data_IF_324501762245
#
_entry.id   IF_324501762245
#
_cell.length_a   1.000
_cell.length_b   1.000
_cell.length_c   1.000
_cell.angle_alpha   90.00
_cell.angle_beta   90.00
_cell.angle_gamma   90.00
#
_symmetry.space_group_name_H-M   'P 1'
#
loop_
_entity.id
_entity.type
_entity.pdbx_description
1 polymer ?
#
# COMPACT_ATOMS: atom_id res chain seq x y z
N UNK A 1 -19.27 -29.14 15.01
CA UNK A 1 -17.90 -30.15 15.12
C UNK A 1 -17.49 -29.86 13.71
N UNK A 2 -17.15 -29.07 13.07
CA UNK A 2 -16.06 -29.13 12.02
C UNK A 2 -15.20 -30.67 11.60
N UNK A 3 -15.73 -31.07 10.48
CA UNK A 3 -15.55 -32.24 9.63
C UNK A 3 -14.69 -31.83 8.57
N UNK A 4 -14.34 -30.65 8.07
CA UNK A 4 -13.48 -30.28 7.05
C UNK A 4 -13.23 -29.10 6.79
N UNK A 5 -12.11 -28.77 6.27
CA UNK A 5 -11.27 -27.48 5.99
C UNK A 5 -12.61 -25.76 5.84
N UNK A 6 -13.58 -26.53 5.69
CA UNK A 6 -14.43 -25.58 4.59
C UNK A 6 -15.70 -25.42 5.82
N UNK A 7 -15.56 -26.48 6.90
CA UNK A 7 -16.50 -26.06 7.65
C UNK A 7 -16.40 -24.38 8.37
N UNK A 8 -17.81 -23.86 8.52
CA UNK A 8 -17.86 -22.62 9.17
C UNK A 8 -18.89 -22.53 10.29
N UNK A 9 -18.55 -21.93 11.97
CA UNK A 9 -19.32 -21.57 12.48
C UNK A 9 -19.63 -20.04 12.56
N UNK A 10 -21.13 -19.42 12.53
CA UNK A 10 -21.40 -18.11 12.62
C UNK A 10 -21.89 -18.01 14.26
N UNK A 11 -21.08 -17.20 15.12
CA UNK A 11 -21.66 -17.44 16.40
C UNK A 11 -22.10 -15.09 16.35
N UNK A 12 -23.33 -15.26 16.54
CA UNK A 12 -24.06 -14.03 16.55
C UNK A 12 -23.73 -13.55 18.19
N UNK A 13 -22.99 -12.21 18.17
CA UNK A 13 -22.87 -11.56 19.28
C UNK A 13 -23.95 -10.61 19.16
N UNK A 14 -24.58 -10.53 20.24
CA UNK A 14 -25.75 -9.11 20.32
C UNK A 14 -25.29 -8.09 21.49
N UNK A 15 -24.04 -7.60 21.61
CA UNK A 15 -23.67 -6.65 22.48
C UNK A 15 -22.10 -6.53 22.02
N UNK A 16 -22.07 -5.43 22.28
CA UNK A 16 -20.23 -4.46 21.95
C UNK A 16 -19.28 -5.24 23.00
N UNK A 17 -18.30 -5.43 22.68
CA UNK A 17 -17.65 -5.79 23.49
C UNK A 17 -15.97 -5.40 23.11
N UNK A 18 -15.31 -4.71 23.92
CA UNK A 18 -13.98 -4.44 23.54
C UNK A 18 -12.70 -6.07 23.61
N UNK A 19 -13.10 -6.86 23.61
CA UNK A 19 -12.39 -8.14 24.05
C UNK A 19 -13.02 -9.24 23.49
N UNK A 20 -12.47 -10.22 23.14
CA UNK A 20 -13.55 -11.40 22.38
C UNK A 20 -12.25 -12.34 22.86
N UNK A 21 -12.50 -13.41 23.82
CA UNK A 21 -11.50 -14.68 24.22
C UNK A 21 -11.90 -15.92 23.29
N UNK A 22 -11.74 -16.40 22.23
CA UNK A 22 -12.15 -17.99 21.26
C UNK A 22 -11.61 -18.90 22.26
N UNK A 23 -12.27 -20.03 22.57
CA UNK A 23 -11.57 -21.47 23.47
C UNK A 23 -11.63 -22.07 22.19
N UNK A 24 -10.75 -23.11 21.42
CA UNK A 24 -11.24 -24.27 20.95
C UNK A 24 -10.88 -24.98 22.46
N UNK A 25 -11.94 -25.54 22.14
CA UNK A 25 -11.87 -27.20 23.92
C UNK A 25 -11.22 -28.27 22.56
N UNK A 26 -10.01 -28.55 23.06
CA UNK A 26 -9.65 -30.22 22.73
C UNK A 26 -10.44 -30.84 23.44
N UNK A 27 -10.79 -31.98 22.79
CA UNK A 27 -11.96 -33.11 23.17
C UNK A 27 -11.45 -34.38 22.12
N UNK A 28 -11.25 -35.52 23.00
CA UNK A 28 -10.63 -37.11 22.57
C UNK A 28 -11.49 -36.94 21.52
N UNK A 29 -10.83 -37.88 20.27
CA UNK A 29 -11.50 -37.84 19.44
C UNK A 29 -11.45 -36.39 17.96
N UNK A 30 -11.00 -35.24 18.44
CA UNK A 30 -11.44 -34.08 17.92
C UNK A 30 -9.95 -33.46 17.75
N UNK A 31 -9.82 -33.92 16.32
CA UNK A 31 -8.52 -32.62 15.58
C UNK A 31 -8.52 -32.73 14.49
N UNK A 32 -7.69 -31.98 14.16
CA UNK A 32 -6.96 -31.57 12.40
C UNK A 32 -6.31 -32.47 11.57
N UNK A 33 -6.94 -33.25 11.08
CA UNK A 33 -6.76 -34.18 10.35
C UNK A 33 -4.92 -34.67 10.75
N UNK A 34 -4.46 -36.01 10.12
CA UNK A 34 -3.23 -35.95 9.81
C UNK A 34 -1.96 -36.44 10.87
N UNK A 35 -2.54 -37.72 11.23
CA UNK A 35 -1.35 -39.04 11.90
C UNK A 35 -1.42 -40.16 11.72
N UNK A 36 -1.27 -41.10 10.89
CA UNK A 36 -2.17 -42.10 10.81
C UNK A 36 -1.82 -43.55 12.11
N UNK A 37 -1.59 -42.28 12.88
CA UNK A 37 -1.20 -43.36 14.38
C UNK A 37 -1.56 -42.17 15.65
N UNK A 38 -2.38 -41.32 15.34
CA UNK A 38 -2.61 -40.22 16.55
C UNK A 38 -1.98 -40.06 17.77
N UNK A 39 -0.78 -39.87 17.45
CA UNK A 39 0.13 -39.50 18.32
C UNK A 39 0.70 -38.17 18.89
N UNK A 40 0.11 -37.28 17.93
CA UNK A 40 -0.03 -35.87 18.10
C UNK A 40 -1.03 -35.26 16.91
N UNK A 41 -2.31 -34.84 17.78
CA UNK A 41 -3.46 -34.14 16.95
C UNK A 41 -3.09 -32.75 17.43
N UNK A 42 -2.81 -32.23 16.53
CA UNK A 42 -2.65 -30.83 16.06
C UNK A 42 -4.44 -30.81 16.39
N UNK A 43 -4.78 -29.37 17.36
CA UNK A 43 -5.80 -28.67 17.27
C UNK A 43 -6.44 -27.55 17.25
N UNK A 44 -7.31 -26.53 16.67
CA UNK A 44 -7.54 -25.49 16.88
C UNK A 44 -7.98 -24.65 15.70
N UNK A 45 -8.53 -23.22 15.74
CA UNK A 45 -8.86 -22.81 14.97
C UNK A 45 -7.80 -22.47 13.65
N UNK A 46 -8.93 -22.75 12.41
CA UNK A 46 -7.70 -21.94 10.91
C UNK A 46 -7.96 -20.57 11.06
N UNK A 47 -9.20 -20.09 10.66
CA UNK A 47 -9.61 -18.82 10.59
C UNK A 47 -10.81 -18.07 11.50
N UNK A 48 -10.57 -16.95 12.40
CA UNK A 48 -11.72 -16.27 12.58
C UNK A 48 -11.77 -14.65 11.95
N UNK A 49 -12.93 -14.43 11.64
CA UNK A 49 -13.43 -13.38 11.38
C UNK A 49 -14.53 -12.60 12.19
N UNK A 50 -14.76 -11.16 12.62
CA UNK A 50 -15.05 -10.13 13.05
C UNK A 50 -16.16 -9.53 11.86
N UNK A 51 -17.33 -9.79 12.15
CA UNK A 51 -17.63 -8.45 11.11
C UNK A 51 -19.28 -7.92 11.69
N UNK A 52 -19.58 -6.61 11.61
CA UNK A 52 -20.45 -5.92 11.86
C UNK A 52 -21.32 -5.67 10.57
N UNK A 53 -22.44 -6.28 10.31
CA UNK A 53 -23.01 -6.25 9.35
C UNK A 53 -22.80 -6.99 8.23
N UNK A 54 -22.36 -6.19 6.97
CA UNK A 54 -21.48 -7.01 5.76
C UNK A 54 -20.13 -6.53 6.22
N UNK A 55 -19.51 -5.51 7.06
CA UNK A 55 -18.10 -4.79 7.21
C UNK A 55 -17.48 -6.10 8.13
N UNK A 56 -16.35 -6.52 7.20
CA UNK A 56 -15.64 -7.55 8.04
C UNK A 56 -14.43 -6.29 8.94
N UNK A 57 -14.42 -6.29 10.10
CA UNK A 57 -13.34 -5.79 10.75
C UNK A 57 -11.71 -6.21 10.38
N UNK A 58 -10.79 -5.83 10.47
CA UNK A 58 -9.41 -6.35 10.17
C UNK A 58 -8.60 -5.87 10.96
N UNK A 59 -9.02 -4.15 11.38
CA UNK A 59 -7.83 -3.39 12.68
C UNK A 59 -7.83 -3.90 13.98
N UNK A 60 -7.36 -5.71 14.07
CA UNK A 60 -7.74 -6.67 15.11
C UNK A 60 -6.23 -6.48 16.01
N UNK A 61 -6.31 -6.33 17.22
CA UNK A 61 -5.17 -7.16 18.38
C UNK A 61 -5.38 -8.23 18.61
N UNK A 62 -4.25 -9.27 18.14
CA UNK A 62 -4.34 -10.85 18.42
C UNK A 62 -3.63 -11.57 19.00
N UNK A 63 -3.96 -11.72 20.13
CA UNK A 63 -2.64 -13.20 21.20
C UNK A 63 -3.55 -14.21 20.91
N UNK A 64 -2.49 -15.52 20.58
CA UNK A 64 -2.61 -16.33 20.81
C UNK A 64 -2.10 -17.84 21.29
N UNK A 65 -2.30 -18.80 21.81
CA UNK A 65 -1.24 -19.61 22.15
C UNK A 65 -0.97 -20.85 21.39
N UNK A 66 -0.84 -20.38 20.27
CA UNK A 66 -0.17 -21.25 19.21
C UNK A 66 1.14 -21.48 19.37
N UNK A 67 1.43 -22.87 19.65
CA UNK A 67 2.06 -23.59 19.47
C UNK A 67 3.24 -24.16 17.96
N UNK A 68 2.80 -23.02 17.28
CA UNK A 68 2.84 -23.28 15.66
C UNK A 68 3.63 -22.07 15.23
N UNK A 69 3.43 -21.04 15.66
CA UNK A 69 3.99 -19.87 15.95
C UNK A 69 5.09 -20.01 16.29
N UNK A 70 6.26 -20.33 15.37
CA UNK A 70 7.69 -20.20 14.78
C UNK A 70 7.80 -19.15 14.71
N UNK A 71 9.44 -18.99 15.55
CA UNK A 71 10.56 -17.70 15.41
C UNK A 71 10.10 -16.94 13.93
N UNK A 72 9.42 -15.99 14.84
CA UNK A 72 9.36 -14.69 13.81
C UNK A 72 10.22 -14.99 12.62
N UNK A 73 9.18 -14.60 10.87
CA UNK A 73 9.90 -14.83 9.98
C UNK A 73 11.03 -13.62 9.70
N UNK A 74 12.18 -13.48 8.82
CA UNK A 74 12.76 -12.56 9.12
C UNK A 74 12.54 -11.68 7.82
N UNK A 75 11.69 -10.39 7.76
CA UNK A 75 11.09 -9.22 7.70
C UNK A 75 12.00 -8.38 7.65
N UNK A 76 11.79 -7.17 6.36
CA UNK A 76 12.38 -6.22 6.40
C UNK A 76 11.18 -5.41 6.15
N UNK A 77 11.54 -4.04 5.64
CA UNK A 77 10.33 -2.75 4.80
C UNK A 77 10.62 -2.00 3.56
N UNK A 78 10.38 -1.88 3.27
CA UNK A 78 10.54 -0.91 1.96
C UNK A 78 9.01 0.33 2.06
N UNK A 79 10.49 1.18 2.11
CA UNK A 79 9.17 2.38 2.34
C UNK A 79 8.61 2.67 1.32
N UNK A 80 6.94 3.46 1.25
CA UNK A 80 6.32 3.67 0.51
C UNK A 80 6.10 5.58 0.54
N UNK A 81 4.75 6.03 1.08
CA UNK A 81 4.41 7.49 1.52
C UNK A 81 3.65 7.83 2.49
N UNK A 82 4.06 8.93 2.49
CA UNK A 82 4.33 9.51 4.24
C UNK A 82 3.10 10.80 4.34
N UNK A 83 2.17 10.87 5.61
CA UNK A 83 1.54 12.02 5.89
C UNK A 83 2.20 12.89 6.85
N UNK A 84 2.03 14.04 7.23
CA UNK A 84 1.78 14.79 8.92
C UNK A 84 0.27 14.99 9.06
N UNK A 85 -0.13 14.32 10.44
CA UNK A 85 -1.10 14.87 10.84
C UNK A 85 -1.04 15.55 12.12
N UNK A 86 -1.01 16.58 12.75
CA UNK A 86 -1.17 17.01 13.89
C UNK A 86 0.54 17.29 13.88
N UNK A 87 0.94 16.77 15.27
CA UNK A 87 2.21 17.09 15.73
C UNK A 87 2.53 15.13 15.23
N UNK A 88 2.44 14.16 14.24
CA UNK A 88 3.00 13.09 14.13
C UNK A 88 3.50 13.10 12.80
N UNK A 89 4.21 12.59 11.97
CA UNK A 89 4.39 11.58 10.99
C UNK A 89 4.35 10.57 10.82
N UNK A 90 3.27 9.95 9.97
CA UNK A 90 2.98 8.59 9.66
C UNK A 90 3.32 8.17 8.28
N UNK A 91 3.51 7.44 8.45
CA UNK A 91 4.35 6.62 6.92
C UNK A 91 3.64 5.05 7.00
N UNK A 92 3.55 4.52 6.05
CA UNK A 92 2.87 3.17 5.64
C UNK A 92 3.84 2.41 4.47
N UNK A 93 4.54 1.72 5.17
CA UNK A 93 5.82 0.76 4.56
C UNK A 93 5.09 -0.43 4.25
N UNK A 94 5.44 -1.05 3.00
CA UNK A 94 5.03 -2.22 2.42
C UNK A 94 6.60 -3.48 3.65
N UNK A 95 5.90 -4.38 3.72
CA UNK A 95 6.51 -5.58 4.98
C UNK A 95 6.51 -6.54 3.59
N UNK A 96 7.98 -7.20 3.91
CA UNK A 96 8.80 -7.82 2.87
C UNK A 96 9.87 -8.86 3.28
N UNK A 97 9.84 -10.27 2.95
CA UNK A 97 10.25 -11.51 3.18
C UNK A 97 10.70 -11.62 1.66
N UNK A 98 12.01 -12.66 1.87
CA UNK A 98 12.65 -13.00 0.80
C UNK A 98 11.68 -14.30 0.30
N UNK A 99 11.87 -14.15 -0.87
CA UNK A 99 11.00 -15.84 -2.11
C UNK A 99 12.07 -16.34 -2.83
N UNK A 100 13.11 -16.90 -2.44
CA UNK A 100 14.13 -17.45 -3.07
C UNK A 100 13.27 -18.53 -4.32
N UNK A 101 12.15 -18.94 -4.64
CA UNK A 101 11.88 -19.63 -6.01
C UNK A 101 11.71 -17.88 -7.06
N UNK A 102 12.02 -17.17 -6.69
CA UNK A 102 11.80 -15.91 -7.89
C UNK A 102 13.60 -15.88 -8.53
N UNK A 103 13.58 -14.82 -9.27
CA UNK A 103 14.62 -15.44 -10.56
C UNK A 103 15.31 -14.13 -9.75
N UNK A 104 16.89 -13.97 -9.92
CA UNK A 104 17.73 -13.08 -8.96
C UNK A 104 17.23 -12.19 -9.70
N UNK A 105 17.01 -11.10 -8.73
CA UNK A 105 16.68 -9.35 -8.90
C UNK A 105 15.24 -9.31 -8.32
N UNK A 106 14.54 -10.37 -8.17
CA UNK A 106 13.15 -10.33 -7.99
C UNK A 106 13.02 -11.36 -6.96
N UNK A 107 14.12 -11.59 -6.20
CA UNK A 107 13.88 -12.93 -4.94
C UNK A 107 13.37 -12.42 -3.60
N UNK A 108 12.28 -11.48 -3.50
CA UNK A 108 11.27 -10.74 -2.84
C UNK A 108 9.90 -11.21 -3.31
N UNK A 109 8.95 -11.03 -1.62
CA UNK A 109 7.27 -11.13 -1.36
C UNK A 109 7.11 -9.80 -0.76
N UNK A 110 5.69 -9.21 -0.68
CA UNK A 110 5.27 -8.75 -0.36
C UNK A 110 3.97 -9.58 0.64
N UNK A 111 4.82 -9.28 1.96
CA UNK A 111 3.77 -9.88 3.05
C UNK A 111 3.11 -9.21 3.86
N UNK A 112 2.65 -7.69 3.88
CA UNK A 112 1.98 -6.80 4.16
C UNK A 112 2.16 -5.35 3.80
N UNK A 113 1.28 -4.73 4.61
CA UNK A 113 1.85 -3.16 5.02
C UNK A 113 1.95 -2.75 6.83
N UNK A 114 2.60 -2.31 7.11
CA UNK A 114 2.57 -1.57 8.08
C UNK A 114 2.36 -0.04 8.21
N UNK A 115 1.96 0.18 9.29
CA UNK A 115 1.81 1.80 9.86
C UNK A 115 2.79 2.42 11.12
N UNK A 116 3.70 3.32 10.65
CA UNK A 116 4.68 3.90 11.49
C UNK A 116 4.17 5.35 12.20
N UNK A 117 4.19 5.61 13.01
CA UNK A 117 4.00 6.65 13.63
C UNK A 117 4.82 7.39 14.60
N UNK A 118 5.58 8.51 14.19
CA UNK A 118 6.61 9.14 14.79
C UNK A 118 6.16 10.77 15.39
N UNK A 119 6.21 11.04 16.45
CA UNK A 119 5.80 12.35 17.57
C UNK A 119 7.05 13.10 16.39
N UNK A 120 6.45 14.59 16.40
CA UNK A 120 7.00 15.90 15.45
C UNK A 120 7.10 16.88 16.70
N UNK A 121 8.44 17.41 17.20
CA UNK A 121 8.73 18.26 18.24
C UNK A 121 9.32 19.15 17.80
N UNK A 122 9.41 20.22 18.16
CA UNK A 122 9.96 21.43 17.62
C UNK A 122 10.69 21.02 16.17
N UNK A 123 9.71 20.86 14.72
CA UNK A 123 10.29 20.90 13.68
C UNK A 123 10.77 19.63 13.51
N UNK A 124 11.35 18.99 14.31
CA UNK A 124 12.47 17.48 14.26
C UNK A 124 11.34 16.57 14.92
N UNK A 125 11.61 14.82 14.15
CA UNK A 125 11.24 13.79 14.63
C UNK A 125 11.91 13.71 15.57
N UNK A 126 10.93 12.44 16.79
CA UNK A 126 11.42 11.98 17.71
C UNK A 126 11.30 10.58 17.73
N UNK A 127 12.39 9.87 16.84
CA UNK A 127 12.08 8.68 16.76
C UNK A 127 12.25 7.76 17.56
N UNK A 128 13.03 7.85 18.79
CA UNK A 128 12.92 7.08 20.13
C UNK A 128 11.34 7.39 20.72
N UNK A 129 10.95 7.62 19.89
CA UNK A 129 9.33 7.51 20.34
C UNK A 129 8.21 6.89 19.08
N UNK A 130 8.93 6.32 18.11
CA UNK A 130 8.25 5.91 16.95
C UNK A 130 7.08 4.58 17.39
N UNK A 131 5.89 4.34 17.11
CA UNK A 131 5.43 3.24 17.44
C UNK A 131 5.28 2.43 15.83
N UNK A 132 4.87 1.06 15.92
CA UNK A 132 4.30 0.70 14.81
C UNK A 132 3.27 -0.26 15.01
N UNK A 133 2.45 -0.53 13.90
CA UNK A 133 1.16 -1.80 14.05
C UNK A 133 1.12 -1.78 12.27
N UNK A 134 0.80 -3.36 12.74
CA UNK A 134 0.31 -4.03 11.45
C UNK A 134 -0.81 -3.29 10.61
N UNK A 135 -0.91 -3.20 9.41
CA UNK A 135 -1.64 -2.24 8.14
C UNK A 135 -2.00 -3.15 7.64
N UNK A 136 -3.87 -3.53 7.62
CA UNK A 136 -4.48 -4.66 7.01
C UNK A 136 -5.09 -3.81 5.52
N UNK A 137 -3.82 -3.42 4.83
CA UNK A 137 -4.27 -2.87 3.93
C UNK A 137 -3.80 -3.66 2.22
N UNK A 138 -3.20 -4.73 2.34
CA UNK A 138 -3.13 -5.72 1.82
C UNK A 138 -3.80 -6.95 1.70
N UNK A 139 -4.99 -7.07 0.86
CA UNK A 139 -5.60 -7.85 0.45
C UNK A 139 -5.97 -8.93 -1.26
N UNK A 140 -6.42 -9.69 -1.17
CA UNK A 140 -6.23 -10.60 -2.17
C UNK A 140 -7.87 -11.29 -2.40
N UNK A 141 -8.58 -11.39 -3.54
CA UNK A 141 -9.68 -11.90 -4.50
C UNK A 141 -9.27 -12.51 -5.45
N UNK A 142 -10.08 -13.71 -6.00
CA UNK A 142 -10.49 -13.88 -7.21
C UNK A 142 -9.08 -13.65 -8.52
N UNK A 143 -7.76 -13.93 -7.92
CA UNK A 143 -6.72 -13.83 -8.15
C UNK A 143 -6.32 -12.23 -8.49
N UNK A 144 -7.13 -11.60 -7.75
CA UNK A 144 -6.44 -10.00 -7.82
C UNK A 144 -5.77 -9.94 -6.60
N UNK A 145 -5.23 -8.98 -6.52
CA UNK A 145 -4.11 -8.10 -5.02
C UNK A 145 -4.80 -6.82 -5.19
N UNK A 146 -5.46 -6.10 -3.74
CA UNK A 146 -5.09 -4.65 -3.62
C UNK A 146 -3.88 -4.45 -2.59
N UNK A 147 -3.77 -3.26 -2.78
CA UNK A 147 -2.54 -2.54 -1.49
C UNK A 147 -2.94 -1.37 -1.80
N UNK A 148 -2.88 -0.56 -0.35
CA UNK A 148 -3.36 0.81 0.08
C UNK A 148 -1.86 1.29 0.36
N UNK A 149 -1.73 2.72 0.51
CA UNK A 149 -0.72 3.24 1.40
C UNK A 149 0.75 3.69 0.53
N UNK A 150 0.29 3.39 -0.94
CA UNK A 150 1.31 3.68 -1.60
C UNK A 150 1.60 5.14 -2.18
N UNK A 151 0.92 6.27 -2.22
CA UNK A 151 0.92 7.54 -2.13
C UNK A 151 -0.01 8.02 -1.17
N UNK A 152 -0.03 9.42 -0.55
CA UNK A 152 -0.59 10.04 0.87
C UNK A 152 -1.04 11.54 0.42
N UNK A 153 -1.93 11.92 0.25
CA UNK A 153 -2.43 13.42 -0.02
C UNK A 153 -3.57 13.51 0.82
N UNK A 154 -3.03 14.51 1.66
CA UNK A 154 -3.74 15.00 2.80
C UNK A 154 -4.75 16.44 2.13
N UNK A 155 -6.10 16.36 2.36
CA UNK A 155 -6.76 17.24 2.05
C UNK A 155 -7.25 18.35 2.95
N UNK A 156 -6.13 18.57 3.97
CA UNK A 156 -6.68 19.23 4.66
C UNK A 156 -6.23 20.86 4.80
N UNK A 157 -6.57 21.27 6.28
CA UNK A 157 -5.63 22.88 5.84
C UNK A 157 -4.74 22.76 6.73
N UNK A 158 -3.89 21.97 7.41
CA UNK A 158 -2.44 21.42 7.95
C UNK A 158 -1.75 21.73 6.18
N UNK A 159 -2.20 20.86 5.36
CA UNK A 159 -1.57 20.74 4.29
C UNK A 159 -1.69 21.54 3.79
N UNK A 160 -2.12 22.83 3.62
CA UNK A 160 -2.58 23.98 2.57
C UNK A 160 -3.36 23.55 1.79
N UNK A 161 -4.24 22.81 1.85
CA UNK A 161 -4.95 22.32 0.31
C UNK A 161 -6.18 23.76 0.05
N UNK A 162 -6.15 23.58 -1.09
CA UNK A 162 -7.02 25.09 -1.78
C UNK A 162 -8.29 24.91 -0.88
N UNK A 163 -9.05 23.60 -0.99
CA UNK A 163 -10.26 23.42 -0.42
C UNK A 163 -10.36 21.92 -0.24
N UNK A 164 -10.00 22.51 1.23
CA UNK A 164 -9.72 21.04 2.24
C UNK A 164 -10.93 20.99 2.89
N UNK A 165 -11.11 19.12 2.59
CA UNK A 165 -12.39 18.48 3.14
C UNK A 165 -12.53 17.79 4.22
N UNK A 166 -10.98 17.98 4.74
CA UNK A 166 -10.34 17.15 6.30
C UNK A 166 -9.82 15.65 5.79
N UNK A 167 -9.79 14.94 4.62
CA UNK A 167 -9.68 13.58 4.30
C UNK A 167 -8.30 13.86 4.00
N UNK A 168 -7.77 12.28 4.55
CA UNK A 168 -6.43 12.15 3.59
C UNK A 168 -6.80 10.97 2.93
N UNK A 169 -6.44 10.96 1.69
CA UNK A 169 -6.56 10.38 0.56
C UNK A 169 -4.95 9.20 0.06
N UNK A 170 -5.98 7.99 0.30
CA UNK A 170 -4.64 7.18 0.39
C UNK A 170 -5.23 5.86 -0.85
N UNK A 171 -4.21 6.40 -1.74
CA UNK A 171 -3.77 5.57 -3.07
C UNK A 171 -2.86 4.40 -3.12
N UNK A 172 -3.51 3.23 -3.86
CA UNK A 172 -2.74 1.93 -3.63
C UNK A 172 -3.28 1.25 -5.46
N UNK A 173 -2.76 0.40 -5.33
CA UNK A 173 -2.75 -0.28 -6.89
C UNK A 173 -3.29 -1.54 -6.51
N UNK A 174 -4.80 -2.01 -7.70
CA UNK A 174 -4.92 -3.65 -7.81
C UNK A 174 -4.32 -4.21 -8.41
N UNK A 175 -4.02 -5.03 -8.09
CA UNK A 175 -2.96 -5.94 -9.67
C UNK A 175 -3.89 -7.50 -9.69
N UNK A 176 -3.89 -7.27 -11.15
CA UNK A 176 -4.46 -8.66 -11.65
C UNK A 176 -3.71 -8.79 -12.88
N UNK A 177 -3.07 -10.50 -12.76
CA UNK A 177 -2.30 -10.55 -13.88
C UNK A 177 -0.69 -9.78 -13.83
N UNK A 178 -0.44 -9.40 -13.39
CA UNK A 178 0.61 -8.18 -13.08
C UNK A 178 0.55 -6.58 -13.78
N UNK A 179 -0.54 -6.46 -14.49
CA UNK A 179 -1.36 -5.02 -14.25
C UNK A 179 -1.45 -4.98 -13.60
N UNK A 180 -1.46 -3.41 -13.05
CA UNK A 180 -1.44 -2.33 -11.98
C UNK A 180 -2.39 -1.52 -12.28
N UNK A 181 -3.19 -0.81 -11.91
CA UNK A 181 -4.76 -0.13 -11.37
C UNK A 181 -5.07 0.57 -10.59
N UNK A 182 -4.72 1.94 -10.39
CA UNK A 182 -5.10 2.98 -9.47
C UNK A 182 -6.06 2.49 -8.65
N UNK A 183 -6.18 2.44 -7.47
CA UNK A 183 -7.69 2.05 -6.17
C UNK A 183 -7.55 3.28 -5.14
N UNK A 184 -8.57 3.19 -4.11
CA UNK A 184 -8.01 5.18 -3.72
C UNK A 184 -9.05 4.37 -2.23
N UNK A 185 -8.42 4.52 -1.14
CA UNK A 185 -9.53 5.44 -0.12
C UNK A 185 -9.17 6.38 0.69
N UNK A 186 -9.91 6.85 1.77
CA UNK A 186 -10.16 7.97 2.28
C UNK A 186 -10.64 7.85 3.60
N UNK A 187 -9.95 8.51 4.54
CA UNK A 187 -10.52 8.42 5.97
C UNK A 187 -10.46 9.72 6.35
N UNK A 188 -10.91 10.50 7.80
CA UNK A 188 -10.75 11.28 8.56
C UNK A 188 -9.33 11.64 9.42
N UNK A 189 -8.40 13.35 9.98
CA UNK A 189 -7.50 12.88 10.46
C UNK A 189 -7.41 12.24 11.61
N UNK A 190 -8.74 12.27 12.37
CA UNK A 190 -8.78 11.63 13.42
C UNK A 190 -9.06 9.85 13.93
N UNK A 191 -9.13 9.96 12.56
CA UNK A 191 -9.43 8.21 12.30
C UNK A 191 -8.50 7.32 11.87
N UNK A 192 -6.98 8.26 11.74
CA UNK A 192 -6.59 7.45 10.51
C UNK A 192 -5.85 6.55 11.47
N UNK A 193 -5.51 5.90 12.07
CA UNK A 193 -5.16 5.06 12.83
C UNK A 193 -6.04 4.17 13.00
N UNK A 194 -7.52 4.13 12.88
CA UNK A 194 -8.38 3.21 13.10
C UNK A 194 -9.04 2.33 11.52
N UNK A 195 -8.08 1.24 10.77
CA UNK A 195 -8.43 1.20 9.45
C UNK A 195 -10.06 0.46 9.23
N UNK A 196 -10.72 -0.11 9.92
CA UNK A 196 -11.75 -0.16 9.74
C UNK A 196 -12.84 0.87 9.76
N UNK A 197 -12.85 2.09 9.91
CA UNK A 197 -12.96 3.33 9.54
C UNK A 197 -13.01 3.59 8.14
N UNK A 198 -11.87 3.72 7.27
CA UNK A 198 -11.76 4.09 6.18
C UNK A 198 -12.77 3.65 5.30
N UNK A 199 -12.61 4.41 4.41
CA UNK A 199 -13.51 3.75 3.25
C UNK A 199 -13.40 4.17 1.69
N UNK A 200 -13.33 2.94 0.56
CA UNK A 200 -13.08 2.77 -0.21
C UNK A 200 -13.51 3.24 -1.35
N UNK A 201 -13.48 3.98 -2.34
CA UNK A 201 -14.22 4.35 -3.18
C UNK A 201 -14.10 3.28 -4.85
N UNK A 202 -15.68 3.19 -5.17
CA UNK A 202 -16.09 2.17 -5.89
C UNK A 202 -16.18 2.89 -7.65
N UNK A 203 -15.93 3.78 -7.68
CA UNK A 203 -16.08 4.92 -8.68
C UNK A 203 -16.98 5.74 -8.42
N UNK A 204 -18.18 5.72 -7.58
CA UNK A 204 -19.14 6.86 -7.86
C UNK A 204 -19.67 6.95 -5.86
N UNK A 205 -19.30 6.28 -5.22
CA UNK A 205 -19.32 6.21 -3.64
C UNK A 205 -18.36 5.67 -2.76
N UNK A 206 -18.29 5.72 -1.79
CA UNK A 206 -17.43 5.35 -0.53
C UNK A 206 -17.84 4.68 0.25
N UNK A 207 -17.51 3.06 0.69
CA UNK A 207 -17.97 1.98 1.08
C UNK A 207 -16.86 1.77 2.17
N UNK A 208 -17.89 0.72 3.08
CA UNK A 208 -16.55 0.11 3.92
C UNK A 208 -15.95 -0.98 3.97
N UNK A 209 -16.22 -1.69 2.58
CA UNK A 209 -15.88 -2.91 2.05
C UNK A 209 -14.27 -2.73 1.28
N UNK A 210 -13.28 -3.42 1.43
CA UNK A 210 -12.40 -2.54 1.02
C UNK A 210 -12.08 -3.42 -0.43
N UNK A 211 -13.47 -4.48 -0.85
CA UNK A 211 -13.06 -5.03 -1.97
C UNK A 211 -14.10 -4.21 -3.45
N UNK A 212 -14.62 -3.33 -2.42
CA UNK A 212 -15.71 -2.62 -3.50
C UNK A 212 -14.53 -1.74 -3.84
N UNK A 213 -13.46 -1.24 -3.98
CA UNK A 213 -12.64 -0.28 -4.72
C UNK A 213 -12.52 -0.71 -5.98
N UNK A 214 -13.05 0.32 -6.95
CA UNK A 214 -12.38 -0.09 -8.36
C UNK A 214 -11.08 0.72 -9.04
N UNK A 215 -10.48 0.33 -10.32
CA UNK A 215 -9.61 0.64 -10.56
C UNK A 215 -10.14 2.01 -11.27
N UNK A 216 -9.47 3.27 -10.82
CA UNK A 216 -10.06 4.42 -11.68
C UNK A 216 -8.70 4.94 -12.61
N UNK A 217 -7.60 4.51 -12.96
CA UNK A 217 -6.26 4.57 -14.14
C UNK A 217 -5.67 3.52 -13.52
N UNK A 218 -5.36 3.03 -15.23
CA UNK A 218 -4.51 1.47 -15.96
C UNK A 218 -3.13 2.20 -15.56
N UNK A 219 -2.08 1.49 -16.14
CA UNK A 219 -0.70 1.42 -16.54
C UNK A 219 0.09 1.74 -15.01
N UNK A 220 -0.16 2.24 -13.99
CA UNK A 220 0.81 2.72 -13.10
C UNK A 220 1.60 1.55 -12.22
N UNK A 221 2.12 2.43 -11.33
CA UNK A 221 3.53 1.70 -10.77
C UNK A 221 2.80 1.22 -9.10
N UNK A 222 3.75 0.79 -8.95
CA UNK A 222 4.07 0.36 -7.40
C UNK A 222 4.04 1.69 -6.43
N UNK A 223 5.21 2.51 -6.53
CA UNK A 223 5.44 3.73 -6.15
C UNK A 223 4.85 5.03 -7.25
N UNK A 224 4.10 5.59 -6.72
CA UNK A 224 3.63 6.73 -7.29
C UNK A 224 3.46 8.29 -6.12
N UNK A 225 2.62 9.54 -6.58
CA UNK A 225 2.23 10.18 -6.08
C UNK A 225 0.95 10.79 -6.74
N UNK A 226 0.16 11.82 -5.97
CA UNK A 226 -0.37 12.38 -6.47
C UNK A 226 -0.72 13.62 -5.59
N UNK A 227 -0.86 14.58 -6.25
CA UNK A 227 -0.56 16.42 -5.68
C UNK A 227 -1.40 17.02 -6.34
N UNK A 228 -2.32 18.34 -5.38
CA UNK A 228 -3.06 19.58 -5.95
C UNK A 228 -2.36 20.27 -6.87
N UNK A 229 -2.39 20.84 -8.13
CA UNK A 229 -1.77 21.75 -8.75
C UNK A 229 -2.45 23.14 -8.31
N UNK A 230 -1.80 24.07 -8.22
CA UNK A 230 -2.09 25.25 -7.16
C UNK A 230 -2.49 26.51 -7.87
N UNK A 231 -1.23 26.76 -9.22
CA UNK A 231 -0.91 27.39 -10.21
C UNK A 231 -1.12 26.83 -11.44
N UNK A 232 -0.81 27.67 -12.57
CA UNK A 232 -0.71 27.32 -14.05
C UNK A 232 -2.01 26.84 -14.79
N UNK A 233 -2.17 26.69 -16.01
CA UNK A 233 -3.29 26.40 -16.92
C UNK A 233 -3.90 25.16 -16.04
N UNK A 234 -3.51 24.11 -15.35
CA UNK A 234 -4.36 23.24 -14.72
C UNK A 234 -4.48 23.44 -13.04
N UNK A 235 -4.58 24.48 -12.40
CA UNK A 235 -5.20 24.97 -11.53
C UNK A 235 -6.02 24.57 -10.98
N UNK A 236 -5.85 23.37 -9.56
CA UNK A 236 -7.39 23.61 -9.09
C UNK A 236 -7.41 21.78 -9.41
N UNK A 237 -6.65 21.22 -10.42
CA UNK A 237 -6.21 19.73 -11.12
C UNK A 237 -5.67 19.28 -10.12
N UNK A 238 -5.64 17.70 -9.76
CA UNK A 238 -4.84 16.81 -9.63
C UNK A 238 -3.84 16.02 -10.67
N UNK A 239 -2.63 15.96 -10.29
CA UNK A 239 -1.62 15.39 -11.00
C UNK A 239 -1.39 14.10 -10.24
N UNK A 240 -1.21 12.85 -10.94
CA UNK A 240 -0.50 11.37 -10.86
C UNK A 240 0.82 11.60 -11.54
N UNK A 241 1.57 11.07 -10.53
CA UNK A 241 2.80 10.75 -11.47
C UNK A 241 3.43 9.31 -11.50
N UNK A 242 4.18 8.34 -12.15
CA UNK A 242 4.44 6.94 -12.04
C UNK A 242 5.01 6.74 -12.69
N UNK A 243 5.59 5.44 -12.83
CA UNK A 243 6.46 4.65 -13.65
C UNK A 243 5.30 3.70 -15.04
N UNK A 244 5.12 4.30 -16.43
CA UNK A 244 4.16 3.11 -16.91
C UNK A 244 4.54 2.14 -16.69
N UNK A 245 3.21 1.53 -16.22
CA UNK A 245 3.72 -0.33 -16.36
C UNK A 245 4.40 -1.04 -15.39
N UNK A 246 4.90 -0.09 -14.43
CA UNK A 246 5.94 -0.67 -13.12
C UNK A 246 7.32 -0.36 -13.25
N UNK A 247 7.97 -1.13 -14.66
CA UNK A 247 9.06 -1.12 -14.85
C UNK A 247 9.77 -0.89 -16.02
N UNK A 248 9.22 0.10 -16.99
CA UNK A 248 9.46 0.28 -17.85
C UNK A 248 10.29 1.56 -18.46
N UNK A 249 10.61 2.12 -19.33
CA UNK A 249 11.74 3.24 -19.49
C UNK A 249 10.31 4.43 -20.08
N UNK A 250 9.18 4.45 -19.28
CA UNK A 250 8.44 5.64 -19.55
C UNK A 250 7.67 6.28 -18.32
N UNK A 251 8.16 6.97 -18.40
CA UNK A 251 7.23 8.15 -17.02
C UNK A 251 6.07 8.75 -17.65
N UNK A 252 5.25 8.14 -16.66
CA UNK A 252 3.72 8.68 -17.18
C UNK A 252 3.12 10.15 -16.08
N UNK A 253 2.51 10.88 -16.62
CA UNK A 253 1.48 11.78 -15.71
C UNK A 253 0.01 11.14 -15.79
N UNK A 254 -0.79 11.74 -15.48
CA UNK A 254 -2.70 11.47 -15.54
C UNK A 254 -3.27 12.73 -14.38
N UNK A 255 -4.21 13.74 -15.15
CA UNK A 255 -4.53 14.89 -14.64
C UNK A 255 -6.15 14.12 -14.21
N UNK A 256 -6.28 14.79 -12.96
CA UNK A 256 -7.82 14.23 -12.61
C UNK A 256 -8.18 15.80 -11.82
N UNK A 257 -9.78 15.83 -12.22
CA UNK A 257 -10.69 16.86 -11.46
C UNK A 257 -11.01 17.28 -9.80
N UNK A 258 -10.82 15.62 -9.68
CA UNK A 258 -11.25 15.47 -7.91
C UNK A 258 -10.11 14.59 -7.86
N UNK A 259 -9.61 14.69 -6.27
CA UNK A 259 -8.69 13.30 -6.15
C UNK A 259 -9.37 12.22 -5.91
N UNK A 260 -10.50 12.00 -6.66
CA UNK A 260 -10.98 10.76 -6.92
C UNK A 260 -11.18 10.57 -8.56
N UNK A 261 -10.60 11.12 -8.86
CA UNK A 261 -11.02 11.13 -10.64
C UNK A 261 -12.01 12.28 -10.62
N UNK A 262 -12.65 12.13 -12.26
CA UNK A 262 -12.07 10.56 -13.38
C UNK A 262 -10.57 11.13 -13.38
N UNK A 263 -9.65 10.53 -13.83
CA UNK A 263 -8.22 10.50 -14.26
C UNK A 263 -8.29 10.74 -15.52
N UNK A 264 -7.38 11.44 -16.25
CA UNK A 264 -6.98 11.51 -18.16
C UNK A 264 -6.38 10.38 -17.87
N UNK A 265 -6.27 9.94 -19.64
CA UNK A 265 -5.63 8.71 -19.96
C UNK A 265 -4.20 9.13 -19.64
N UNK A 266 -3.36 8.22 -19.23
CA UNK A 266 -2.08 8.25 -19.17
C UNK A 266 -1.06 8.96 -20.45
N UNK A 267 -0.57 9.88 -20.34
CA UNK A 267 0.41 10.81 -20.72
C UNK A 267 2.13 10.32 -20.55
N UNK A 268 2.65 9.72 -21.42
CA UNK A 268 4.07 9.51 -21.25
C UNK A 268 4.90 10.97 -21.86
N UNK A 269 5.30 11.08 -20.48
CA UNK A 269 5.73 12.19 -20.78
C UNK A 269 7.64 12.18 -20.48
N UNK A 270 8.16 10.97 -20.35
CA UNK A 270 9.99 11.50 -20.17
C UNK A 270 10.10 9.52 -20.72
N UNK A 271 11.09 9.06 -21.67
CA UNK A 271 11.51 7.76 -21.78
C UNK A 271 12.58 8.35 -21.32
N UNK A 272 12.93 7.06 -20.58
CA UNK A 272 14.73 6.98 -19.82
C UNK A 272 15.68 6.45 -20.86
N UNK A 273 16.78 7.12 -20.32
CA UNK A 273 17.74 6.60 -21.54
C UNK A 273 18.58 5.65 -20.73
N UNK A 274 18.56 4.69 -19.63
CA UNK A 274 19.28 4.51 -19.14
C UNK A 274 19.23 2.11 -19.79
N UNK A 275 18.40 1.94 -20.00
CA UNK A 275 18.00 0.64 -20.69
C UNK A 275 19.26 0.52 -21.86
N UNK A 276 19.01 1.93 -22.92
CA UNK A 276 20.08 2.10 -23.88
C UNK A 276 21.17 2.33 -23.00
N UNK A 277 21.55 2.83 -22.52
CA UNK A 277 22.89 3.02 -21.70
C UNK A 277 23.72 2.16 -21.31
N UNK A 278 22.74 1.25 -20.29
CA UNK A 278 23.57 0.39 -19.38
C UNK A 278 23.08 -1.13 -20.04
N UNK A 279 22.42 -1.03 -20.83
CA UNK A 279 22.42 -2.85 -21.67
C UNK A 279 21.75 -3.43 -20.22
N UNK A 280 22.33 -5.15 -21.24
CA UNK A 280 21.85 -6.30 -19.97
C UNK A 280 20.43 -5.89 -19.60
N UNK A 281 20.28 -6.45 -18.24
CA UNK A 281 18.76 -6.51 -17.91
C UNK A 281 18.31 -5.22 -17.31
N UNK A 282 19.33 -3.97 -17.66
CA UNK A 282 18.66 -2.84 -16.96
C UNK A 282 17.26 -2.23 -17.19
N UNK A 283 16.76 -1.59 -16.03
CA UNK A 283 15.36 -1.31 -15.94
C UNK A 283 14.94 0.09 -15.28
N UNK A 284 13.96 0.81 -15.23
CA UNK A 284 13.51 2.14 -14.91
C UNK A 284 12.10 1.77 -14.23
N UNK A 285 12.29 2.46 -12.78
CA UNK A 285 10.61 2.10 -12.17
C UNK A 285 10.54 3.31 -11.11
N UNK A 286 9.79 2.77 -10.25
CA UNK A 286 9.35 3.51 -8.71
C UNK A 286 9.18 5.11 -9.48
N UNK A 287 8.53 5.90 -10.31
CA UNK A 287 8.56 7.20 -10.63
C UNK A 287 7.95 7.88 -9.93
N UNK A 288 7.85 9.01 -8.97
CA UNK A 288 6.78 9.86 -8.02
C UNK A 288 7.67 11.17 -8.23
N UNK A 289 6.43 12.38 -8.02
CA UNK A 289 6.88 13.76 -7.97
C UNK A 289 6.96 13.96 -6.85
N UNK A 290 7.49 15.11 -6.34
CA UNK A 290 8.34 15.66 -5.02
C UNK A 290 7.21 17.18 -4.63
N UNK A 291 5.83 17.13 -4.28
CA UNK A 291 5.82 18.51 -4.36
C UNK A 291 5.95 19.36 -3.26
N UNK A 292 6.55 19.01 -2.52
CA UNK A 292 7.68 19.62 -1.02
C UNK A 292 8.59 20.16 -1.70
N UNK A 293 9.10 19.70 -2.72
CA UNK A 293 10.51 20.56 -3.45
C UNK A 293 9.98 21.17 -4.75
N UNK A 294 8.99 20.90 -5.27
CA UNK A 294 8.17 21.45 -6.62
C UNK A 294 7.53 22.87 -5.99
N UNK A 295 7.07 23.49 -7.69
CA UNK A 295 5.97 23.95 -7.28
C UNK A 295 4.74 24.01 -8.95
N UNK A 296 3.59 24.34 -9.02
CA UNK A 296 2.61 23.48 -10.08
C UNK A 296 3.11 23.73 -11.26
N UNK A 297 4.10 24.62 -11.76
CA UNK A 297 4.62 24.93 -13.26
C UNK A 297 5.87 24.73 -13.28
N UNK A 298 6.58 23.64 -12.27
CA UNK A 298 7.74 23.09 -12.48
C UNK A 298 7.85 22.13 -11.29
N UNK A 299 7.64 20.47 -11.71
CA UNK A 299 7.45 19.60 -10.88
C UNK A 299 8.47 18.66 -10.89
N UNK A 300 9.18 18.62 -9.48
CA UNK A 300 10.53 17.55 -9.99
C UNK A 300 9.88 16.22 -9.87
N UNK A 301 10.14 14.94 -10.46
CA UNK A 301 10.13 13.94 -10.25
C UNK A 301 11.64 13.03 -10.55
N UNK A 302 11.39 11.88 -9.39
CA UNK A 302 12.53 11.10 -9.35
C UNK A 302 12.13 9.97 -9.90
N UNK A 303 13.03 8.72 -10.23
CA UNK A 303 12.34 7.59 -11.05
C UNK A 303 14.09 6.94 -10.56
N UNK A 304 14.10 5.67 -9.73
CA UNK A 304 14.96 4.36 -9.71
C UNK A 304 15.30 3.95 -11.20
N UNK A 305 16.85 3.00 -11.06
CA UNK A 305 17.58 2.74 -12.16
C UNK A 305 17.44 1.41 -11.46
N UNK A 306 17.70 0.25 -12.02
CA UNK A 306 18.21 -1.34 -11.45
C UNK A 306 18.47 -2.12 -12.57
N UNK A 307 19.19 -3.30 -12.06
CA UNK A 307 18.88 -4.45 -13.34
C UNK A 307 18.80 -5.70 -12.19
N UNK A 308 18.62 -6.60 -13.16
CA UNK A 308 17.99 -8.01 -12.15
C UNK A 308 19.52 -8.74 -11.80
N UNK A 309 20.55 -8.15 -12.44
CA UNK A 309 21.39 -8.77 -12.51
C UNK A 309 22.53 -8.60 -11.40
N UNK A 310 23.27 -9.21 -10.55
CA UNK A 310 24.27 -8.55 -9.61
C UNK A 310 25.57 -8.19 -10.02
N UNK A 311 26.18 -9.16 -10.96
CA UNK A 311 27.60 -8.33 -10.68
C UNK A 311 27.04 -7.36 -11.96
N UNK A 312 26.45 -7.38 -12.77
CA UNK A 312 25.70 -5.89 -13.84
C UNK A 312 25.70 -4.58 -12.80
N UNK A 313 24.91 -5.26 -11.60
CA UNK A 313 24.90 -3.89 -10.65
C UNK A 313 26.13 -3.34 -9.77
N UNK A 314 26.80 -4.04 -10.23
CA UNK A 314 27.99 -4.27 -9.29
C UNK A 314 29.43 -3.82 -10.08
N UNK A 315 28.70 -3.43 -11.66
CA UNK A 315 30.01 -3.56 -12.67
C UNK A 315 29.79 -1.82 -12.82
N UNK A 316 28.87 -1.14 -12.28
CA UNK A 316 29.17 0.21 -12.25
C UNK A 316 27.61 1.17 -11.18
N UNK A 317 28.64 1.95 -10.13
CA UNK A 317 27.57 2.66 -9.31
C UNK A 317 26.70 3.59 -9.68
N UNK A 318 26.86 3.93 -10.96
CA UNK A 318 26.12 4.68 -11.72
C UNK A 318 24.75 3.94 -12.14
N UNK A 319 24.34 2.25 -12.22
CA UNK A 319 23.11 1.96 -12.13
C UNK A 319 22.03 2.14 -11.41
N UNK A 320 22.60 1.57 -10.40
CA UNK A 320 21.61 2.00 -8.75
C UNK A 320 21.63 2.89 -8.02
N UNK A 321 21.10 4.24 -8.74
CA UNK A 321 21.21 5.41 -8.37
C UNK A 321 19.89 6.17 -8.66
N UNK A 322 19.21 7.15 -7.73
CA UNK A 322 17.47 7.91 -8.46
C UNK A 322 18.80 8.65 -9.75
N UNK A 323 17.57 8.92 -10.48
CA UNK A 323 17.59 10.16 -11.53
C UNK A 323 16.44 11.34 -10.82
N UNK A 324 16.57 12.68 -11.47
CA UNK A 324 15.93 13.75 -11.51
C UNK A 324 15.58 14.34 -12.89
N UNK A 325 14.73 14.31 -13.07
CA UNK A 325 13.85 15.45 -14.05
C UNK A 325 12.98 16.09 -13.95
N UNK A 326 12.65 17.72 -14.33
CA UNK A 326 11.51 18.57 -14.04
C UNK A 326 10.60 18.55 -15.27
N UNK A 327 9.02 18.20 -15.12
CA UNK A 327 8.65 18.07 -16.07
C UNK A 327 7.75 19.80 -15.51
N UNK A 328 7.81 20.30 -16.55
CA UNK A 328 7.57 21.82 -17.11
C UNK A 328 6.30 22.14 -17.74
N UNK A 329 5.44 22.88 -16.88
CA UNK A 329 4.13 23.42 -17.92
C UNK A 329 4.54 24.23 -18.46
N UNK A 330 3.95 24.03 -19.99
CA UNK A 330 4.38 24.71 -21.08
C UNK A 330 3.31 25.34 -21.55
N UNK A 331 2.08 25.25 -20.99
CA UNK A 331 1.05 26.03 -21.52
C UNK A 331 1.00 27.46 -21.28
N UNK A 332 0.24 28.20 -22.54
CA UNK A 332 0.65 29.25 -22.15
C UNK A 332 -0.63 30.13 -21.88
#
# INVERSE_FOLDING_TARGET
>A
MSTSKQDKEIISIEKTFQFIKVVAAAKKGIGNYNQKGYKEGLYGLNLIKFFNGSQQYRDLYVESSSTLLKNPEHSWIWLQDGVVIGNHLYFIPIVINSDLNQPEGLQFCVKGAALFKTPISNSKLVTAKSTQKMAPLLVEKDGSQWLFGNALMANTVQSGAKNPDGYIYIYGYKSTMGLRELVLARVKEENFEFFDDWKFFDGQTWNSDIFSSQPLLGHISCEMSVSQLLDGGNKGKYIAVYTYDTNTPYIAFSLADHPWGPFSNPQKIYHTPEQAKFKSTTYTYNAKAHPHLSNSKEILVTYNTNTYNFDHNMSSYLIYRPRFIRLLDTTK
#
